data_IF_930306466169
#
_entry.id   IF_930306466169
#
_cell.length_a   1.000
_cell.length_b   1.000
_cell.length_c   1.000
_cell.angle_alpha   90.00
_cell.angle_beta   90.00
_cell.angle_gamma   90.00
#
_symmetry.space_group_name_H-M   'P 1'
#
loop_
_entity.id
_entity.type
_entity.pdbx_description
1 polymer ?
#
# COMPACT_ATOMS: atom_id res chain seq x y z
N UNK A 1 20.36 20.49 -32.21
CA UNK A 1 19.28 19.81 -32.33
C UNK A 1 19.21 18.55 -30.94
N UNK A 2 18.98 19.19 -30.21
CA UNK A 2 18.30 18.49 -28.62
C UNK A 2 16.85 18.53 -28.31
N UNK A 3 15.79 19.00 -28.90
CA UNK A 3 14.37 18.59 -29.12
C UNK A 3 13.83 17.56 -29.02
N UNK A 4 14.21 16.29 -29.97
CA UNK A 4 13.52 15.23 -29.91
C UNK A 4 13.89 14.38 -29.36
N UNK A 5 14.29 14.17 -28.55
CA UNK A 5 15.33 13.43 -27.17
C UNK A 5 14.38 13.81 -25.99
N UNK A 6 14.28 14.98 -25.75
CA UNK A 6 13.82 15.58 -24.57
C UNK A 6 12.35 15.01 -24.63
N UNK A 7 11.38 15.25 -25.96
CA UNK A 7 10.19 14.92 -26.18
C UNK A 7 9.74 13.54 -25.83
N UNK A 8 10.47 12.70 -25.98
CA UNK A 8 10.59 11.41 -26.31
C UNK A 8 10.09 10.91 -24.74
N UNK A 9 11.06 10.69 -23.51
CA UNK A 9 11.37 10.67 -22.42
C UNK A 9 10.38 11.29 -22.08
N UNK A 10 10.10 11.88 -21.85
CA UNK A 10 8.80 13.51 -21.58
C UNK A 10 7.54 12.63 -21.77
N UNK A 11 7.45 11.98 -22.90
CA UNK A 11 5.97 11.01 -23.56
C UNK A 11 5.92 9.66 -22.61
N UNK A 12 7.55 9.20 -22.98
CA UNK A 12 7.35 7.87 -21.90
C UNK A 12 7.16 7.84 -20.51
N UNK A 13 7.18 8.84 -19.72
CA UNK A 13 7.32 9.26 -18.17
C UNK A 13 5.49 9.43 -18.26
N UNK A 14 4.89 10.38 -18.86
CA UNK A 14 3.48 10.49 -18.61
C UNK A 14 2.68 9.29 -19.25
N UNK A 15 3.35 8.29 -20.57
CA UNK A 15 2.89 7.16 -20.57
C UNK A 15 2.88 6.13 -19.04
N UNK A 16 4.06 6.41 -18.66
CA UNK A 16 4.19 5.68 -17.64
C UNK A 16 3.14 6.17 -16.38
N UNK A 17 3.20 7.20 -16.02
CA UNK A 17 2.41 8.14 -14.83
C UNK A 17 0.85 7.19 -14.81
N UNK A 18 0.45 7.80 -16.33
CA UNK A 18 -1.10 7.22 -16.64
C UNK A 18 -1.36 5.99 -16.74
N UNK A 19 -0.41 4.70 -16.62
CA UNK A 19 -0.61 3.34 -16.57
C UNK A 19 -0.71 2.99 -15.06
N UNK A 20 0.36 4.41 -14.30
CA UNK A 20 0.89 3.32 -12.90
C UNK A 20 -0.23 4.02 -11.77
N UNK A 21 -0.84 4.98 -12.11
CA UNK A 21 -1.65 5.76 -11.60
C UNK A 21 -3.13 4.75 -10.77
N UNK A 22 -3.99 3.97 -11.83
CA UNK A 22 -5.08 3.73 -11.61
C UNK A 22 -3.91 1.94 -10.52
N UNK A 23 -2.89 1.59 -11.09
CA UNK A 23 -2.66 0.30 -9.99
C UNK A 23 -1.93 0.66 -8.48
N UNK A 24 -1.62 2.08 -8.92
CA UNK A 24 -1.00 2.72 -7.08
C UNK A 24 -2.56 2.65 -6.25
N UNK A 25 -3.65 3.28 -6.91
CA UNK A 25 -5.16 3.53 -6.63
C UNK A 25 -5.50 2.28 -5.74
N UNK A 26 -5.88 1.24 -6.88
CA UNK A 26 -5.89 -0.30 -6.54
C UNK A 26 -5.08 -0.92 -5.30
N UNK A 27 -3.77 -0.62 -5.30
CA UNK A 27 -3.10 -1.04 -4.01
C UNK A 27 -3.80 -0.43 -2.74
N UNK A 28 -3.72 1.13 -2.87
CA UNK A 28 -4.12 2.10 -1.80
C UNK A 28 -5.83 1.71 -1.25
N UNK A 29 -6.62 1.59 -2.04
CA UNK A 29 -7.98 0.97 -1.52
C UNK A 29 -7.61 -0.45 -1.12
N UNK A 30 -6.87 -1.68 -1.96
CA UNK A 30 -6.86 -2.23 -1.28
C UNK A 30 -6.13 -2.50 0.33
N UNK A 31 -5.09 -2.23 0.30
CA UNK A 31 -4.24 -1.71 1.72
C UNK A 31 -5.55 -1.09 2.90
N UNK A 32 -6.53 -0.33 2.40
CA UNK A 32 -7.39 0.09 3.36
C UNK A 32 -8.38 -1.08 3.62
N UNK A 33 -8.83 -1.99 2.96
CA UNK A 33 -9.86 -2.49 3.34
C UNK A 33 -9.05 -3.97 4.08
N UNK A 34 -7.70 -4.18 3.76
CA UNK A 34 -7.05 -5.11 4.67
C UNK A 34 -6.75 -4.59 5.93
N UNK A 35 -6.42 -3.49 6.19
CA UNK A 35 -6.64 -2.60 7.68
C UNK A 35 -7.68 -2.91 7.99
N UNK A 36 -9.03 -2.18 7.75
CA UNK A 36 -10.00 -2.28 8.14
C UNK A 36 -9.89 -3.58 8.46
N UNK A 37 -10.27 -4.93 8.02
CA UNK A 37 -9.94 -6.22 8.02
C UNK A 37 -9.44 -6.46 9.36
N UNK A 38 -7.58 -6.16 9.67
CA UNK A 38 -6.87 -6.17 10.58
C UNK A 38 -7.56 -5.77 11.68
N UNK A 39 -8.45 -4.76 12.15
CA UNK A 39 -8.83 -3.45 13.01
C UNK A 39 -10.21 -4.63 13.93
N UNK A 40 -10.90 -4.85 12.73
CA UNK A 40 -12.32 -5.98 13.19
C UNK A 40 -11.56 -7.46 13.87
N UNK A 41 -10.59 -8.06 13.52
CA UNK A 41 -9.87 -8.95 13.95
C UNK A 41 -8.92 -8.61 15.09
N UNK A 42 -8.66 -7.36 15.42
CA UNK A 42 -8.06 -7.19 17.02
C UNK A 42 -9.24 -6.42 17.95
N UNK A 43 -10.03 -5.92 17.25
CA UNK A 43 -11.33 -5.01 18.29
C UNK A 43 -12.04 -5.80 18.52
N UNK A 44 -12.77 -7.26 17.35
CA UNK A 44 -14.30 -7.75 17.37
C UNK A 44 -14.20 -8.95 16.54
N UNK A 45 -13.66 -10.01 17.34
CA UNK A 45 -13.25 -11.32 16.36
C UNK A 45 -14.72 -12.03 15.56
N UNK A 46 -15.53 -11.66 16.37
CA UNK A 46 -17.15 -12.24 16.15
C UNK A 46 -18.01 -11.21 14.83
N UNK A 47 -17.21 -10.21 14.81
CA UNK A 47 -17.68 -9.31 13.53
C UNK A 47 -16.84 -9.50 12.37
N UNK A 48 -15.24 -10.24 12.52
CA UNK A 48 -14.34 -10.45 11.33
C UNK A 48 -15.10 -11.72 10.26
N UNK A 49 -15.16 -12.39 11.14
CA UNK A 49 -15.86 -13.20 10.18
C UNK A 49 -17.11 -13.10 9.32
N UNK A 50 -17.84 -11.88 9.39
CA UNK A 50 -18.59 -11.24 8.25
C UNK A 50 -17.78 -10.51 7.50
N UNK A 51 -16.79 -10.47 7.27
CA UNK A 51 -15.91 -10.16 6.13
C UNK A 51 -15.09 -10.63 5.55
N UNK A 52 -15.04 -11.74 5.79
CA UNK A 52 -14.46 -13.12 5.42
C UNK A 52 -14.53 -13.03 3.52
N UNK A 53 -15.37 -12.46 2.72
CA UNK A 53 -15.75 -12.07 1.62
C UNK A 53 -15.32 -11.31 1.12
N UNK A 54 -15.04 -9.90 1.75
CA UNK A 54 -14.25 -8.55 1.85
C UNK A 54 -12.84 -9.27 1.95
N UNK A 55 -12.26 -9.61 2.63
CA UNK A 55 -10.78 -10.40 2.32
C UNK A 55 -10.37 -10.96 1.14
N UNK A 56 -11.16 -11.87 0.94
CA UNK A 56 -10.80 -12.27 -0.14
C UNK A 56 -11.07 -11.77 -1.70
N UNK A 57 -12.19 -10.81 -1.73
CA UNK A 57 -12.03 -9.59 -2.95
C UNK A 57 -10.59 -8.99 -2.47
N UNK A 58 -9.88 -8.55 -1.65
CA UNK A 58 -8.93 -7.76 -1.24
C UNK A 58 -7.89 -8.63 -1.65
N UNK A 59 -7.68 -10.41 -1.63
CA UNK A 59 -6.70 -10.74 -1.93
C UNK A 59 -6.35 -10.70 -3.64
N UNK A 60 -7.76 -10.66 -4.38
CA UNK A 60 -7.64 -11.11 -5.47
C UNK A 60 -7.26 -9.78 -6.13
N UNK A 61 -7.24 -8.44 -5.86
CA UNK A 61 -6.58 -6.97 -5.77
C UNK A 61 -5.67 -6.65 -5.86
N UNK A 62 -4.86 -7.21 -4.59
CA UNK A 62 -3.68 -7.90 -4.20
C UNK A 62 -2.64 -8.25 -5.14
N UNK A 63 -3.41 -9.48 -5.61
CA UNK A 63 -3.01 -10.15 -7.11
C UNK A 63 -2.62 -9.66 -7.88
N UNK A 64 -3.98 -9.17 -8.47
CA UNK A 64 -4.28 -8.26 -10.07
C UNK A 64 -3.20 -7.25 -9.71
N UNK A 65 -3.15 -6.53 -8.58
CA UNK A 65 -2.34 -5.06 -8.57
C UNK A 65 -0.61 -5.52 -8.96
N UNK A 66 -0.87 -6.76 -8.04
CA UNK A 66 1.34 -7.00 -8.04
C UNK A 66 1.35 -7.35 -9.52
N UNK A 67 0.68 -7.83 -10.41
CA UNK A 67 0.60 -8.48 -11.50
C UNK A 67 0.70 -7.04 -12.48
N UNK A 68 0.10 -5.96 -12.27
CA UNK A 68 -0.36 -4.68 -13.07
C UNK A 68 1.11 -4.05 -13.08
N UNK A 69 1.54 -4.18 -11.60
CA UNK A 69 2.73 -3.33 -11.21
C UNK A 69 3.72 -4.14 -12.20
N UNK A 70 4.14 -5.29 -11.93
CA UNK A 70 5.26 -6.37 -13.01
C UNK A 70 4.97 -5.91 -14.36
N UNK A 71 3.46 -5.40 -14.83
CA UNK A 71 3.39 -5.44 -16.30
C UNK A 71 3.91 -3.67 -16.90
N UNK A 72 4.10 -3.08 -15.73
CA UNK A 72 4.38 -1.85 -15.93
C UNK A 72 5.78 -1.62 -17.19
N UNK A 73 5.85 -0.67 -17.99
CA UNK A 73 6.59 -0.32 -19.27
C UNK A 73 7.92 0.66 -18.64
N UNK A 74 8.49 0.72 -17.92
CA UNK A 74 9.28 1.02 -16.52
C UNK A 74 10.19 2.21 -17.19
N UNK A 75 10.33 3.74 -17.89
CA UNK A 75 11.39 4.51 -18.29
C UNK A 75 12.06 5.01 -17.03
N UNK A 76 13.59 4.61 -17.21
CA UNK A 76 14.67 4.55 -16.40
C UNK A 76 14.04 5.99 -15.32
N UNK A 77 14.05 7.20 -14.95
CA UNK A 77 13.73 7.86 -14.39
C UNK A 77 12.67 7.39 -13.28
N UNK A 78 11.92 6.54 -13.58
CA UNK A 78 10.76 6.50 -12.68
C UNK A 78 11.04 4.62 -11.96
N UNK A 79 12.27 4.38 -12.26
CA UNK A 79 12.53 2.81 -11.84
C UNK A 79 12.58 3.11 -9.98
N UNK A 80 12.61 4.18 -9.53
CA UNK A 80 13.00 3.84 -8.54
C UNK A 80 11.60 4.21 -7.60
N UNK A 81 10.83 4.74 -8.49
CA UNK A 81 9.36 4.90 -8.38
C UNK A 81 8.70 3.64 -8.46
N UNK A 82 9.24 3.07 -9.25
CA UNK A 82 8.39 1.66 -9.41
C UNK A 82 9.21 0.56 -8.67
N UNK A 83 10.14 0.69 -8.10
CA UNK A 83 10.79 0.12 -6.88
C UNK A 83 9.75 -0.21 -5.66
N UNK A 84 9.51 1.25 -5.22
CA UNK A 84 8.58 1.47 -4.57
C UNK A 84 6.81 0.59 -4.39
N UNK A 85 6.41 1.27 -5.87
CA UNK A 85 5.20 0.38 -6.19
C UNK A 85 5.10 -0.92 -6.04
N UNK A 86 5.85 -1.52 -6.39
CA UNK A 86 6.40 -2.90 -6.51
C UNK A 86 6.28 -3.28 -5.35
N UNK A 87 7.17 -2.89 -3.97
CA UNK A 87 7.28 -3.39 -3.03
C UNK A 87 5.97 -2.93 -2.30
N UNK A 88 5.36 -1.49 -2.43
CA UNK A 88 3.67 -1.70 -1.97
C UNK A 88 3.05 -2.98 -2.08
N UNK A 89 2.73 -3.44 -3.70
CA UNK A 89 2.46 -4.34 -3.66
C UNK A 89 2.69 -6.09 -2.94
N UNK A 90 3.50 -6.36 -3.30
CA UNK A 90 4.46 -7.13 -2.22
C UNK A 90 3.83 -7.66 -1.00
N UNK A 91 4.71 -6.65 -0.47
CA UNK A 91 3.69 -6.29 0.75
C UNK A 91 2.85 -6.10 1.81
N UNK A 92 1.48 -5.63 0.59
CA UNK A 92 0.23 -5.98 0.72
C UNK A 92 -0.37 -7.69 0.44
N UNK A 93 0.58 -8.45 -0.76
CA UNK A 93 0.29 -9.30 -1.01
C UNK A 93 0.34 -10.23 0.33
N UNK A 94 1.99 -10.23 1.35
CA UNK A 94 2.34 -10.58 2.56
C UNK A 94 1.02 -10.38 4.03
N UNK A 95 0.41 -9.09 3.58
CA UNK A 95 -0.67 -8.68 4.46
C UNK A 95 -1.79 -9.83 3.85
N UNK A 96 -2.30 -9.87 2.87
CA UNK A 96 -3.40 -10.51 2.87
C UNK A 96 -3.03 -12.18 3.27
N UNK A 97 -2.04 -12.83 3.27
CA UNK A 97 -1.63 -14.17 4.02
C UNK A 97 -1.62 -13.98 5.34
N UNK A 98 -0.98 -12.82 5.65
CA UNK A 98 -1.17 -12.95 7.36
C UNK A 98 -2.40 -12.90 7.92
N UNK A 99 -3.55 -12.07 7.22
CA UNK A 99 -4.94 -11.65 7.85
C UNK A 99 -5.31 -12.78 7.78
N UNK A 100 -5.30 -13.94 6.40
CA UNK A 100 -5.36 -15.29 6.50
C UNK A 100 -5.60 -16.26 7.86
N UNK A 101 -4.03 -16.19 7.95
CA UNK A 101 -3.29 -17.24 8.90
C UNK A 101 -3.85 -16.77 10.50
N UNK A 102 -3.69 -15.35 10.46
CA UNK A 102 -4.45 -14.63 11.95
C UNK A 102 -5.87 -15.32 12.23
N UNK A 103 -6.61 -15.80 11.48
CA UNK A 103 -7.48 -16.60 11.24
C UNK A 103 -7.40 -17.94 12.54
N UNK A 104 -6.35 -19.07 12.40
CA UNK A 104 -5.86 -19.46 12.85
C UNK A 104 -5.13 -19.50 14.28
N UNK A 105 -5.31 -20.87 15.01
CA UNK A 105 -5.14 -20.69 16.68
C UNK A 105 -3.65 -20.27 16.76
N UNK A 106 -3.61 -19.23 18.02
CA UNK A 106 -1.73 -18.71 18.10
C UNK A 106 -1.66 -17.08 17.20
N UNK A 107 -2.69 -16.55 17.37
CA UNK A 107 -2.37 -15.49 16.31
C UNK A 107 -1.81 -14.34 16.86
N UNK A 108 -0.94 -14.15 17.96
CA UNK A 108 -0.42 -12.91 17.95
C UNK A 108 0.77 -12.69 17.46
N UNK A 109 1.59 -13.62 17.00
CA UNK A 109 2.94 -13.40 16.17
C UNK A 109 2.01 -13.09 14.89
N UNK A 110 0.91 -13.52 14.37
CA UNK A 110 0.50 -13.14 13.08
C UNK A 110 -0.17 -11.90 12.83
N UNK A 111 -0.66 -11.86 13.73
CA UNK A 111 -1.48 -10.30 13.90
C UNK A 111 0.15 -9.06 13.70
N UNK A 112 1.27 -9.70 14.48
CA UNK A 112 2.06 -8.50 14.86
C UNK A 112 3.08 -8.65 12.90
N UNK A 113 2.50 -9.97 12.31
CA UNK A 113 3.30 -10.34 11.11
C UNK A 113 2.33 -9.01 10.15
N UNK A 114 1.29 -9.29 10.18
CA UNK A 114 0.26 -8.39 9.44
C UNK A 114 0.49 -6.76 9.85
N UNK A 115 0.24 -6.46 10.70
CA UNK A 115 0.62 -5.64 11.22
C UNK A 115 1.90 -4.50 10.36
N UNK A 116 2.88 -5.39 10.92
CA UNK A 116 4.08 -4.92 9.96
C UNK A 116 4.15 -4.92 7.94
N UNK A 117 3.41 -5.96 7.64
CA UNK A 117 3.52 -6.13 6.20
C UNK A 117 2.37 -4.69 5.83
N UNK A 118 1.61 -4.69 6.61
CA UNK A 118 0.33 -3.08 6.08
C UNK A 118 1.37 -2.11 6.62
N UNK A 119 2.23 -1.91 7.55
CA UNK A 119 2.94 -0.43 7.85
C UNK A 119 4.44 -0.77 6.46
N UNK A 120 4.96 -1.70 5.99
CA UNK A 120 5.80 -1.55 5.03
C UNK A 120 4.90 -1.57 3.83
N UNK A 121 3.65 -2.11 3.62
CA UNK A 121 3.17 -1.29 2.22
C UNK A 121 2.86 -0.28 2.27
N UNK A 122 1.85 0.36 3.09
CA UNK A 122 1.81 2.16 3.17
C UNK A 122 3.09 3.32 3.23
N UNK A 123 4.41 2.24 3.84
CA UNK A 123 5.65 3.21 3.81
C UNK A 123 6.38 3.23 2.55
N UNK A 124 5.86 2.02 1.53
CA UNK A 124 6.19 2.18 -0.27
C UNK A 124 5.66 3.19 -0.40
N UNK A 125 3.75 3.35 -0.17
CA UNK A 125 3.04 4.02 -1.10
C UNK A 125 3.44 5.36 -0.54
N UNK A 126 3.70 5.66 0.65
CA UNK A 126 4.23 7.51 0.98
C UNK A 126 5.55 7.56 0.06
N UNK A 127 6.67 6.58 -0.10
CA UNK A 127 7.88 6.72 -0.90
C UNK A 127 7.26 7.27 -2.03
N UNK A 128 6.04 6.47 -2.99
CA UNK A 128 6.35 6.69 -4.47
C UNK A 128 5.57 8.74 -4.21
N UNK A 129 4.37 8.73 -3.68
CA UNK A 129 4.30 10.05 -3.33
C UNK A 129 5.42 11.18 -3.71
N UNK A 130 6.26 11.11 -2.96
CA UNK A 130 7.72 11.81 -2.85
C UNK A 130 8.67 11.74 -4.19
N UNK A 131 8.29 10.84 -5.22
CA UNK A 131 9.19 10.21 -6.20
C UNK A 131 8.33 10.85 -7.56
N UNK A 132 7.06 10.94 -8.19
CA UNK A 132 6.99 11.38 -9.38
C UNK A 132 5.73 11.98 -9.34
N UNK A 133 5.36 13.09 -9.65
CA UNK A 133 4.34 14.06 -9.85
C UNK A 133 2.53 12.86 -9.84
N UNK A 134 1.81 13.09 -9.16
CA UNK A 134 0.56 12.75 -9.76
C UNK A 134 0.21 10.86 -8.96
N UNK A 135 0.82 10.99 -8.05
CA UNK A 135 1.11 10.11 -7.00
C UNK A 135 0.77 10.63 -5.27
N UNK A 136 0.01 11.67 -5.37
CA UNK A 136 -0.19 12.20 -3.99
C UNK A 136 -0.87 11.32 -3.23
N UNK A 137 -0.61 11.12 -1.91
CA UNK A 137 -1.43 10.50 -0.79
C UNK A 137 -2.23 11.67 0.05
N UNK A 138 -3.42 11.43 0.10
CA UNK A 138 -3.59 11.83 1.81
C UNK A 138 -2.56 11.84 2.75
N UNK A 139 -2.33 13.46 3.36
CA UNK A 139 -1.31 13.03 4.72
C UNK A 139 -2.35 13.25 5.51
N UNK A 140 -2.58 11.71 6.01
CA UNK A 140 -3.49 11.75 7.79
C UNK A 140 -2.61 11.93 8.93
N UNK A 141 -1.66 12.81 8.77
CA UNK A 141 -0.86 13.40 9.74
C UNK A 141 -1.66 14.99 9.80
N UNK A 142 -2.00 15.68 8.78
CA UNK A 142 -2.61 17.02 8.54
C UNK A 142 -4.25 16.80 8.86
N UNK A 143 -4.82 15.64 9.48
CA UNK A 143 -5.65 14.94 8.87
C UNK A 143 -6.27 16.19 10.60
N UNK A 144 -7.76 16.64 10.90
CA UNK A 144 -8.35 16.73 11.86
C UNK A 144 -8.51 16.00 13.13
N UNK A 145 -8.54 14.75 12.77
CA UNK A 145 -8.32 13.64 13.62
C UNK A 145 -6.95 13.53 14.45
N UNK A 146 -5.42 13.91 13.70
CA UNK A 146 -4.54 13.74 14.04
C UNK A 146 -4.23 14.63 15.05
N UNK A 147 -4.52 15.68 15.48
CA UNK A 147 -4.80 17.17 16.37
C UNK A 147 -5.26 16.40 17.45
N UNK A 148 -6.11 15.29 17.42
CA UNK A 148 -6.71 14.81 18.70
C UNK A 148 -5.61 13.40 19.01
N UNK A 149 -4.77 12.56 18.25
CA UNK A 149 -4.49 11.59 18.67
C UNK A 149 -3.74 11.92 20.04
N UNK A 150 -4.14 11.35 20.94
CA UNK A 150 -3.32 11.23 22.32
C UNK A 150 -1.57 11.01 22.04
N UNK A 151 -0.92 12.23 22.92
CA UNK A 151 0.72 12.21 22.79
C UNK A 151 1.00 10.95 23.53
N UNK A 152 1.05 9.70 23.35
CA UNK A 152 1.28 8.37 23.73
C UNK A 152 2.22 8.10 23.13
N UNK A 153 3.75 8.25 23.84
CA UNK A 153 5.31 7.76 23.04
C UNK A 153 6.26 8.65 22.73
N UNK A 154 5.91 9.90 23.52
CA UNK A 154 6.99 10.60 23.51
C UNK A 154 7.41 10.37 25.66
N UNK A 155 7.58 9.02 25.59
CA UNK A 155 8.15 8.42 27.10
C UNK A 155 9.81 7.97 26.60
N UNK A 156 10.66 8.93 26.37
CA UNK A 156 12.23 9.10 26.91
C UNK A 156 12.59 7.19 26.78
N UNK A 157 13.32 6.97 25.77
CA UNK A 157 14.27 5.56 26.06
C UNK A 157 15.16 6.95 26.49
N UNK A 158 15.73 6.36 28.15
CA UNK A 158 17.07 7.05 28.74
C UNK A 158 17.92 6.93 28.18
#
# INVERSE_FOLDING_TARGET
>A
MDGTANSGEERAVLRYVAAARPVQQLISETLTQVAGFALLLMTSRRRAVFAEGALAGAREAATRAAEEVRALAVPEIATHHHHHLHGAAETLLHACVAALESRRIDAAEQTDLLVRALRASSDHLRATACLLPGFELVDFGQACCAAHAPRRLLQEVT
#
